data_IF_724382494177
#
_entry.id   IF_724382494177
#
_cell.length_a   1.000
_cell.length_b   1.000
_cell.length_c   1.000
_cell.angle_alpha   90.00
_cell.angle_beta   90.00
_cell.angle_gamma   90.00
#
_symmetry.space_group_name_H-M   'P 1'
#
loop_
_entity.id
_entity.type
_entity.pdbx_description
1 polymer ?
#
# COMPACT_ATOMS: atom_id res chain seq x y z
N UNK A 1 -24.66 17.28 12.20
CA UNK A 1 -24.35 18.41 10.64
C UNK A 1 -24.24 16.83 9.68
N UNK A 2 -25.09 16.40 8.71
CA UNK A 2 -24.30 15.42 7.66
C UNK A 2 -23.04 15.40 6.99
N UNK A 3 -22.05 14.56 7.06
CA UNK A 3 -20.67 14.38 6.16
C UNK A 3 -20.95 14.54 4.60
N UNK A 4 -20.07 14.90 4.45
CA UNK A 4 -20.03 15.53 2.81
C UNK A 4 -20.03 13.95 2.07
N UNK A 5 -20.19 14.41 0.41
CA UNK A 5 -19.72 13.13 -0.45
C UNK A 5 -18.84 13.26 -1.46
N UNK A 6 -18.50 12.30 -1.60
CA UNK A 6 -17.34 11.88 -2.79
C UNK A 6 -17.56 11.21 -3.83
N UNK A 7 -17.92 11.82 -5.04
CA UNK A 7 -18.19 10.61 -6.45
C UNK A 7 -16.74 10.99 -7.02
N UNK A 8 -16.57 9.26 -7.38
CA UNK A 8 -15.51 8.99 -7.88
C UNK A 8 -15.77 9.12 -9.41
N UNK A 9 -15.37 9.97 -9.92
CA UNK A 9 -15.35 10.49 -11.85
C UNK A 9 -14.40 9.51 -12.71
N UNK A 10 -13.71 8.83 -12.05
CA UNK A 10 -12.44 7.88 -12.78
C UNK A 10 -11.86 7.03 -11.36
N UNK A 11 -12.39 6.10 -11.55
CA UNK A 11 -11.65 5.23 -10.49
C UNK A 11 -9.88 4.74 -10.99
N UNK A 12 -9.72 5.24 -12.02
CA UNK A 12 -8.17 4.51 -12.37
C UNK A 12 -7.91 2.57 -12.42
N UNK A 13 -6.59 2.24 -12.98
CA UNK A 13 -6.63 1.11 -12.62
C UNK A 13 -7.15 0.53 -11.50
N UNK A 14 -7.34 0.58 -10.35
CA UNK A 14 -7.44 0.29 -9.34
C UNK A 14 -7.19 1.32 -8.29
N UNK A 15 -8.35 1.93 -7.23
CA UNK A 15 -8.68 2.39 -6.34
C UNK A 15 -9.46 1.27 -5.52
N UNK A 16 -8.99 1.68 -4.07
CA UNK A 16 -9.38 1.31 -2.75
C UNK A 16 -9.30 2.64 -1.74
N UNK A 17 -10.26 2.25 -0.87
CA UNK A 17 -10.82 2.83 0.64
C UNK A 17 -9.37 1.78 1.76
N UNK A 18 -8.63 2.45 2.02
CA UNK A 18 -7.48 2.37 3.01
C UNK A 18 -7.35 3.10 4.41
N UNK A 19 -7.19 2.43 5.15
CA UNK A 19 -7.29 3.03 6.77
C UNK A 19 -6.08 2.38 7.43
N UNK A 20 -5.12 2.16 8.75
CA UNK A 20 -4.25 1.48 9.17
C UNK A 20 -4.46 -0.08 9.25
N UNK A 21 -5.81 -0.81 8.86
CA UNK A 21 -5.98 -1.88 9.13
C UNK A 21 -6.82 -2.82 10.04
N UNK A 22 -7.09 -3.87 9.90
CA UNK A 22 -8.14 -4.42 11.08
C UNK A 22 -6.79 -5.22 11.45
N UNK A 23 -6.48 -4.53 12.83
CA UNK A 23 -5.85 -5.75 14.35
C UNK A 23 -6.45 -6.78 14.78
N UNK A 24 -5.60 -7.82 15.35
CA UNK A 24 -6.39 -8.88 16.05
C UNK A 24 -7.13 -9.63 15.49
N UNK A 25 -7.11 -9.94 14.17
CA UNK A 25 -8.46 -10.73 13.77
C UNK A 25 -7.26 -12.28 13.44
N UNK A 26 -6.34 -12.23 13.16
CA UNK A 26 -5.53 -13.69 12.55
C UNK A 26 -5.63 -14.78 12.90
N UNK A 27 -6.15 -14.86 13.78
CA UNK A 27 -6.61 -16.11 14.78
C UNK A 27 -7.97 -17.04 14.07
N UNK A 28 -8.75 -15.96 13.14
CA UNK A 28 -9.66 -16.20 12.22
C UNK A 28 -9.67 -15.88 10.93
N UNK A 29 -8.16 -16.08 10.79
CA UNK A 29 -8.10 -16.00 9.07
C UNK A 29 -7.81 -14.91 8.65
N UNK A 30 -7.92 -13.85 9.22
CA UNK A 30 -8.67 -11.96 8.09
C UNK A 30 -6.68 -11.31 8.51
N UNK A 31 -6.91 -11.50 7.48
CA UNK A 31 -5.26 -10.14 7.35
C UNK A 31 -5.72 -8.84 7.68
N UNK A 32 -4.38 -8.56 8.00
CA UNK A 32 -4.37 -6.77 8.38
C UNK A 32 -4.58 -5.78 7.66
N UNK A 33 -4.74 -6.07 6.33
CA UNK A 33 -5.08 -5.55 5.19
C UNK A 33 -4.22 -3.72 5.07
N UNK A 34 -4.95 -2.61 4.77
CA UNK A 34 -4.50 -1.46 4.78
C UNK A 34 -3.96 -0.72 3.97
N UNK A 35 -3.49 0.23 4.27
CA UNK A 35 -2.71 1.27 3.36
C UNK A 35 -1.00 0.68 3.36
N UNK A 36 -0.66 0.09 1.91
CA UNK A 36 0.47 0.05 1.92
C UNK A 36 1.78 0.79 2.01
N UNK A 37 1.37 2.10 1.90
CA UNK A 37 2.67 2.95 2.63
C UNK A 37 1.87 3.91 3.79
N UNK A 38 2.29 3.20 4.87
CA UNK A 38 1.89 3.82 5.95
C UNK A 38 2.06 5.37 6.13
N UNK A 39 3.38 5.56 6.13
CA UNK A 39 4.12 6.85 6.38
C UNK A 39 3.37 7.74 4.96
N UNK A 40 3.45 7.75 3.64
CA UNK A 40 2.74 8.34 2.99
C UNK A 40 0.79 8.93 3.04
N UNK A 41 0.28 7.38 3.68
CA UNK A 41 -1.68 7.61 3.73
C UNK A 41 -1.75 8.38 5.23
N UNK A 42 -0.35 8.39 6.27
CA UNK A 42 -0.21 9.24 7.78
C UNK A 42 -0.35 10.65 6.91
N UNK A 43 0.50 10.88 6.27
CA UNK A 43 1.21 12.32 5.94
C UNK A 43 -0.04 13.02 5.07
N UNK A 44 -0.82 12.26 4.11
CA UNK A 44 -2.24 12.48 4.02
C UNK A 44 -2.97 12.92 4.48
N UNK A 45 -3.58 12.29 5.51
CA UNK A 45 -4.32 12.79 6.61
C UNK A 45 -3.88 13.67 7.48
N UNK A 46 -2.42 13.94 8.02
CA UNK A 46 -2.09 15.06 8.76
C UNK A 46 -2.10 16.12 8.17
N UNK A 47 -2.39 16.09 6.39
CA UNK A 47 -1.84 17.57 5.75
C UNK A 47 -3.18 18.15 5.84
N UNK A 48 -4.59 17.91 5.82
CA UNK A 48 -5.97 17.68 6.20
C UNK A 48 -6.45 17.86 6.81
N UNK A 49 -5.56 17.48 8.39
CA UNK A 49 -6.27 17.58 9.53
C UNK A 49 -7.11 16.71 10.00
N UNK A 50 -6.27 15.57 9.30
CA UNK A 50 -7.38 14.01 9.75
C UNK A 50 -6.54 13.60 11.02
N UNK A 51 -7.21 12.61 12.13
CA UNK A 51 -6.41 11.59 12.72
C UNK A 51 -6.31 10.61 11.54
N UNK A 52 -4.34 10.03 11.76
CA UNK A 52 -3.45 9.48 10.95
C UNK A 52 -4.59 8.06 10.57
N UNK A 53 -5.38 7.61 11.67
CA UNK A 53 -6.28 6.12 11.33
C UNK A 53 -7.58 6.20 10.05
N UNK A 54 -7.94 7.83 10.07
CA UNK A 54 -8.92 8.20 8.96
C UNK A 54 -8.71 7.33 7.70
N UNK A 55 -9.75 6.55 7.04
CA UNK A 55 -9.53 6.15 5.30
C UNK A 55 -9.73 6.90 4.70
N UNK A 56 -8.57 7.03 3.42
CA UNK A 56 -8.07 8.00 2.88
C UNK A 56 -8.19 6.50 1.39
N UNK A 57 -8.17 7.32 0.00
CA UNK A 57 -7.82 6.77 -1.20
C UNK A 57 -6.67 6.22 -1.27
N UNK A 58 -6.59 4.85 -1.41
CA UNK A 58 -5.27 4.74 -2.10
C UNK A 58 -5.57 4.13 -3.59
N UNK A 59 -4.67 4.40 -4.89
CA UNK A 59 -4.81 4.54 -6.03
C UNK A 59 -3.53 4.01 -6.77
N UNK A 60 -3.32 3.38 -7.61
CA UNK A 60 -2.33 2.30 -8.41
C UNK A 60 -1.99 2.98 -9.75
N UNK A 61 -0.68 3.14 -9.94
CA UNK A 61 -0.55 3.92 -11.11
C UNK A 61 -1.27 4.87 -11.92
N UNK A 62 -2.58 4.81 -12.41
CA UNK A 62 -3.35 5.55 -12.91
C UNK A 62 -3.78 6.86 -12.87
N UNK A 63 -3.93 6.73 -10.94
CA UNK A 63 -4.80 7.73 -10.18
C UNK A 63 -5.99 7.27 -10.54
N UNK A 64 -6.72 9.05 -9.53
CA UNK A 64 -8.10 8.70 -9.31
C UNK A 64 -8.66 10.09 -9.76
N UNK A 65 -10.12 10.14 -10.07
CA UNK A 65 -10.83 11.88 -10.02
C UNK A 65 -11.90 11.17 -9.42
N UNK A 66 -12.21 12.63 -8.87
CA UNK A 66 -13.22 12.62 -7.77
C UNK A 66 -14.00 14.13 -7.62
N UNK A 67 -15.22 13.97 -7.21
CA UNK A 67 -16.14 15.16 -7.08
C UNK A 67 -16.34 15.22 -5.69
N UNK A 68 -15.97 16.75 -5.21
CA UNK A 68 -16.46 16.74 -3.78
C UNK A 68 -17.81 17.45 -3.89
N UNK A 69 -19.09 16.79 -2.92
CA UNK A 69 -20.23 17.74 -3.25
C UNK A 69 -20.42 18.72 -2.37
N UNK A 70 -19.67 19.01 -1.22
CA UNK A 70 -19.34 20.04 -0.33
C UNK A 70 -18.04 20.64 -0.71
N UNK A 71 -17.23 21.86 -0.30
CA UNK A 71 -16.31 22.48 -0.18
C UNK A 71 -15.79 21.14 0.56
N UNK A 72 -14.50 20.68 0.70
CA UNK A 72 -13.23 20.26 1.54
C UNK A 72 -12.11 20.64 1.38
N UNK A 73 -11.63 19.97 2.35
CA UNK A 73 -9.56 19.64 2.10
C UNK A 73 -9.16 18.68 1.38
N UNK A 74 -8.48 18.57 0.90
CA UNK A 74 -7.93 17.64 0.29
C UNK A 74 -6.08 17.93 0.07
N UNK A 75 -5.50 16.40 0.59
CA UNK A 75 -3.77 16.15 0.43
C UNK A 75 -3.84 15.26 -0.45
N UNK A 76 -2.95 15.31 -1.46
CA UNK A 76 -2.20 13.76 -2.38
C UNK A 76 -0.50 13.79 -2.02
N UNK A 77 -0.39 12.42 -1.33
CA UNK A 77 0.99 11.99 -0.85
C UNK A 77 1.29 10.64 -1.65
N UNK A 78 2.42 9.68 -1.31
CA UNK A 78 2.64 8.69 -2.31
C UNK A 78 3.66 8.69 -3.12
N UNK A 79 3.16 8.25 -4.19
CA UNK A 79 4.20 8.54 -5.68
C UNK A 79 3.57 9.93 -6.18
N UNK A 80 4.55 10.16 -6.79
CA UNK A 80 4.16 11.84 -7.44
C UNK A 80 3.78 11.35 -8.43
N UNK A 81 2.62 12.22 -8.56
CA UNK A 81 1.73 12.43 -9.62
C UNK A 81 1.41 13.65 -10.20
N UNK A 82 1.21 14.21 -11.49
CA UNK A 82 -0.02 15.27 -11.92
C UNK A 82 -1.00 15.56 -10.82
N UNK A 83 -1.13 16.65 -10.19
CA UNK A 83 -2.86 16.89 -9.20
C UNK A 83 -3.54 18.19 -10.43
N UNK A 84 -4.52 17.90 -10.45
CA UNK A 84 -5.14 19.15 -11.28
C UNK A 84 -6.51 19.61 -10.47
N UNK A 85 -6.85 20.70 -10.22
CA UNK A 85 -8.40 20.87 -9.75
C UNK A 85 -8.86 22.02 -11.05
N UNK A 86 -9.94 21.15 -11.55
CA UNK A 86 -10.72 21.60 -12.06
C UNK A 86 -9.80 21.44 -13.65
N UNK A 87 -9.22 20.42 -14.10
CA UNK A 87 -8.39 20.84 -15.00
C UNK A 87 -7.04 21.92 -14.80
N UNK A 88 -6.74 22.69 -13.88
CA UNK A 88 -5.62 23.17 -13.40
C UNK A 88 -4.48 22.64 -12.56
N UNK A 89 -3.13 22.64 -12.59
CA UNK A 89 -2.47 22.40 -11.58
C UNK A 89 -2.65 22.89 -10.46
N UNK A 90 -2.39 21.66 -9.49
CA UNK A 90 -2.63 22.16 -8.02
C UNK A 90 -1.74 21.07 -7.56
N UNK A 91 -1.14 21.69 -5.95
CA UNK A 91 0.33 20.95 -5.57
C UNK A 91 0.07 19.68 -4.90
N UNK A 92 1.10 18.69 -5.56
CA UNK A 92 1.12 17.63 -4.52
C UNK A 92 1.92 17.92 -3.36
N UNK A 93 1.68 16.60 -2.84
CA UNK A 93 2.26 16.87 -1.07
C UNK A 93 1.90 18.04 -0.05
N UNK A 94 0.32 19.00 -0.22
CA UNK A 94 0.17 19.98 0.48
C UNK A 94 -1.26 19.62 0.68
N UNK A 95 -1.92 20.23 1.42
CA UNK A 95 -3.31 20.48 1.51
C UNK A 95 -4.11 21.79 0.67
N UNK A 96 -4.88 22.31 -0.24
CA UNK A 96 -5.93 21.77 -1.16
C UNK A 96 -7.34 21.92 -0.78
N UNK A 97 -7.82 23.87 -0.94
CA UNK A 97 -9.09 24.06 -0.39
C UNK A 97 -9.89 23.73 -1.85
N UNK A 98 -11.24 22.81 -1.70
CA UNK A 98 -11.95 22.63 -2.73
C UNK A 98 -13.07 23.42 -2.76
N UNK A 99 -13.47 24.08 -3.69
CA UNK A 99 -15.28 24.41 -3.65
C UNK A 99 -16.26 23.44 -3.21
N UNK A 100 -17.42 23.63 -3.16
CA UNK A 100 -18.54 22.50 -3.41
C UNK A 100 -18.58 22.49 -4.93
N UNK A 101 -18.48 20.87 -5.73
CA UNK A 101 -18.84 20.09 -6.78
C UNK A 101 -17.64 20.08 -7.45
N UNK A 102 -16.34 20.92 -6.75
CA UNK A 102 -14.80 21.16 -7.84
C UNK A 102 -14.73 19.68 -7.81
N UNK A 103 -13.85 18.96 -8.87
CA UNK A 103 -13.00 17.79 -9.61
C UNK A 103 -11.99 18.19 -9.08
N UNK A 104 -11.16 16.99 -8.11
CA UNK A 104 -9.59 17.14 -8.13
C UNK A 104 -9.28 15.69 -8.10
N UNK A 105 -8.03 15.71 -9.41
CA UNK A 105 -7.76 14.52 -10.62
C UNK A 105 -6.55 14.12 -9.90
N UNK A 106 -6.14 12.95 -9.60
CA UNK A 106 -4.67 12.69 -9.29
C UNK A 106 -4.50 11.64 -10.77
N UNK A 107 -3.25 12.67 -11.61
CA UNK A 107 -2.77 11.90 -12.90
C UNK A 107 -1.94 10.44 -12.61
N UNK A 108 -1.83 9.89 -13.44
CA UNK A 108 -0.64 8.61 -13.44
C UNK A 108 0.83 9.06 -12.42
N UNK A 109 1.15 7.94 -11.58
CA UNK A 109 2.20 8.16 -11.52
C UNK A 109 3.74 8.74 -12.15
N UNK A 110 4.68 9.38 -11.84
CA UNK A 110 5.26 9.42 -12.59
C UNK A 110 6.44 8.71 -12.19
N UNK A 111 6.87 8.41 -10.61
CA UNK A 111 7.44 7.50 -10.31
C UNK A 111 7.31 6.45 -9.09
N UNK A 112 6.95 5.43 -8.71
CA UNK A 112 6.36 4.81 -7.96
C UNK A 112 5.12 3.96 -8.46
N UNK A 113 4.45 3.45 -7.27
CA UNK A 113 2.87 2.95 -8.15
C UNK A 113 1.81 3.08 -7.02
N UNK A 114 1.71 4.21 -5.74
CA UNK A 114 0.78 3.82 -4.79
C UNK A 114 0.51 5.70 -4.79
N UNK A 115 -0.45 6.18 -5.05
CA UNK A 115 -0.52 7.47 -4.56
C UNK A 115 -1.75 7.98 -3.28
N UNK A 116 -2.26 8.25 -2.83
CA UNK A 116 -2.50 8.62 -1.12
C UNK A 116 -3.47 10.27 -1.20
N UNK A 117 -5.18 9.83 -1.93
CA UNK A 117 -5.74 11.00 -1.81
C UNK A 117 -6.36 10.98 -0.33
N UNK A 118 -6.20 11.90 0.60
CA UNK A 118 -7.48 12.05 1.87
C UNK A 118 -7.90 13.12 1.90
N UNK A 119 -9.15 12.92 2.00
CA UNK A 119 -10.17 14.30 2.40
C UNK A 119 -10.65 14.41 3.80
N UNK A 120 -10.42 15.92 4.14
CA UNK A 120 -10.94 16.26 5.16
C UNK A 120 -12.50 15.55 6.16
N UNK A 121 -12.39 14.63 6.95
CA UNK A 121 -13.22 13.91 8.15
C UNK A 121 -12.55 12.43 6.98
N UNK A 122 -11.98 12.24 6.22
CA UNK A 122 -11.85 10.89 6.03
C UNK A 122 -13.10 10.34 5.45
N UNK A 123 -12.71 9.36 4.12
CA UNK A 123 -13.85 8.50 3.79
C UNK A 123 -14.39 7.47 4.99
N UNK A 124 -16.16 7.65 4.72
CA UNK A 124 -16.63 7.15 6.12
C UNK A 124 -17.74 5.90 5.93
N UNK A 125 -17.11 4.91 5.10
CA UNK A 125 -17.71 3.78 4.89
C UNK A 125 -18.14 2.94 6.15
N UNK A 126 -18.86 1.88 6.33
CA UNK A 126 -19.05 0.92 7.25
C UNK A 126 -17.69 0.35 7.68
N UNK A 127 -16.88 0.19 8.74
CA UNK A 127 -15.92 -0.62 9.62
C UNK A 127 -16.40 -2.27 9.45
N UNK A 128 -15.40 -3.04 8.54
CA UNK A 128 -15.78 -4.33 9.19
C UNK A 128 -14.71 -5.04 9.78
N UNK A 129 -15.06 -4.84 11.01
CA UNK A 129 -13.55 -5.80 12.09
C UNK A 129 -12.55 -4.73 12.44
N UNK A 130 -13.56 -3.58 12.63
CA UNK A 130 -13.08 -2.09 13.14
C UNK A 130 -12.08 -1.21 11.91
N UNK A 131 -12.07 -1.83 10.76
CA UNK A 131 -11.38 -1.34 9.94
C UNK A 131 -12.29 -1.00 8.02
N UNK A 132 -12.01 -0.12 7.43
CA UNK A 132 -12.36 0.38 6.57
C UNK A 132 -12.05 -0.21 5.36
N UNK A 133 -10.78 -0.53 5.53
CA UNK A 133 -9.94 -1.15 4.49
C UNK A 133 -10.45 -2.09 3.32
N UNK A 134 -10.46 -2.05 2.25
CA UNK A 134 -10.44 -2.78 1.48
C UNK A 134 -9.59 -4.15 1.14
N UNK A 135 -9.79 -5.25 1.39
CA UNK A 135 -9.10 -6.45 0.97
C UNK A 135 -9.46 -7.60 0.11
N UNK A 136 -8.24 -7.42 -0.80
CA UNK A 136 -8.56 -7.56 -2.17
C UNK A 136 -8.14 -9.39 -2.08
N UNK A 137 -7.62 -10.15 -1.38
CA UNK A 137 -7.70 -11.78 -0.70
C UNK A 137 -8.69 -12.06 -0.32
N UNK A 138 -9.45 -11.54 0.77
CA UNK A 138 -10.26 -12.01 1.17
C UNK A 138 -11.76 -11.60 0.83
N UNK A 139 -11.80 -10.54 0.31
CA UNK A 139 -12.87 -9.42 0.01
C UNK A 139 -13.69 -9.14 1.12
N UNK A 140 -12.76 -8.32 2.11
CA UNK A 140 -13.40 -7.55 3.45
C UNK A 140 -13.66 -6.26 2.96
N UNK A 141 -13.92 -5.71 3.82
CA UNK A 141 -14.33 -4.56 3.59
C UNK A 141 -15.23 -3.43 2.37
N UNK A 142 -15.22 -2.69 1.87
CA UNK A 142 -15.35 -1.88 0.19
C UNK A 142 -15.26 -3.10 -0.73
N UNK A 143 -15.70 -2.90 -1.59
CA UNK A 143 -15.06 -3.65 -3.17
C UNK A 143 -14.33 -2.15 -3.49
N UNK A 144 -13.24 -2.50 -4.34
CA UNK A 144 -12.50 -1.47 -5.13
C UNK A 144 -13.43 -0.95 -5.55
N UNK A 145 -13.21 0.85 -5.89
CA UNK A 145 -14.01 1.68 -6.80
C UNK A 145 -14.32 1.45 -8.16
N UNK A 146 -15.23 1.90 -8.38
CA UNK A 146 -15.70 2.12 -9.94
C UNK A 146 -16.12 3.57 -9.99
N UNK A 147 -16.08 4.00 -11.36
CA UNK A 147 -16.89 5.31 -11.98
C UNK A 147 -18.18 5.71 -11.49
N UNK A 148 -18.77 6.18 -11.24
CA UNK A 148 -19.99 6.79 -10.09
C UNK A 148 -19.86 6.38 -8.91
N UNK A 149 -19.17 5.71 -8.57
CA UNK A 149 -19.16 5.38 -6.84
C UNK A 149 -19.36 6.71 -5.91
N UNK A 150 -20.24 6.39 -4.67
CA UNK A 150 -20.26 7.47 -3.98
C UNK A 150 -19.96 6.92 -2.39
N UNK A 151 -19.27 7.88 -2.00
CA UNK A 151 -18.25 7.53 -0.96
C UNK A 151 -18.90 8.70 0.17
N UNK A 152 -19.42 8.19 1.33
CA UNK A 152 -19.64 9.31 2.55
C UNK A 152 -18.29 9.30 3.27
N UNK A 153 -18.27 11.07 3.19
CA UNK A 153 -17.32 11.49 4.22
C UNK A 153 -17.62 11.71 5.89
N UNK A 154 -16.34 11.59 6.60
CA UNK A 154 -17.02 11.58 7.45
C UNK A 154 -16.62 13.55 8.51
N UNK A 155 -17.01 13.95 9.97
CA UNK A 155 -17.21 15.51 9.84
C UNK A 155 -15.59 15.35 10.06
N UNK A 156 -14.99 16.68 9.99
CA UNK A 156 -13.76 17.42 9.67
C UNK A 156 -14.05 17.65 10.99
N UNK A 157 -12.54 16.83 11.87
CA UNK A 157 -12.44 17.40 13.46
C UNK A 157 -11.40 18.31 13.59
N UNK A 158 -10.48 18.40 12.39
CA UNK A 158 -9.12 18.96 12.56
C UNK A 158 -8.80 19.91 11.78
N UNK A 159 -7.65 21.15 11.81
CA UNK A 159 -7.55 22.30 11.19
C UNK A 159 -6.46 21.80 10.34
N UNK A 160 -6.07 22.03 8.82
CA UNK A 160 -5.30 21.39 7.88
C UNK A 160 -3.89 22.09 8.57
N UNK A 161 -3.11 21.43 8.59
CA UNK A 161 -1.59 21.73 8.40
C UNK A 161 -1.22 22.39 7.67
N UNK A 162 -0.70 24.17 7.82
CA UNK A 162 -0.01 25.12 7.04
C UNK A 162 0.90 24.82 6.33
N UNK A 163 1.76 23.61 5.92
CA UNK A 163 2.79 23.19 5.22
C UNK A 163 2.48 23.92 4.08
N UNK A 164 3.71 24.51 3.45
CA UNK A 164 3.19 24.63 2.06
C UNK A 164 3.68 23.62 0.99
N UNK A 165 4.87 22.73 1.70
CA UNK A 165 4.75 21.30 0.84
C UNK A 165 5.89 20.48 1.91
N UNK A 166 4.96 19.17 2.04
CA UNK A 166 5.40 17.72 2.88
C UNK A 166 6.98 17.51 2.26
N UNK A 167 7.87 17.87 3.00
CA UNK A 167 9.07 16.67 2.31
C UNK A 167 8.82 15.48 2.13
N UNK A 168 9.21 15.05 1.09
CA UNK A 168 9.15 13.36 0.95
C UNK A 168 10.41 12.77 -0.13
N UNK A 169 11.31 12.29 0.14
CA UNK A 169 12.12 11.28 -0.52
C UNK A 169 11.36 10.61 -1.63
N UNK A 170 10.53 10.51 -2.07
CA UNK A 170 10.39 10.19 -3.30
C UNK A 170 10.57 8.16 -3.37
N UNK A 171 9.72 7.75 -4.56
CA UNK A 171 9.98 6.18 -4.26
C UNK A 171 11.70 5.86 -5.06
N UNK A 172 11.53 4.85 -4.38
CA UNK A 172 13.73 4.42 -4.26
C UNK A 172 14.02 4.17 -6.14
N UNK A 173 14.91 4.30 -6.30
CA UNK A 173 15.58 3.74 -7.87
C UNK A 173 16.21 2.47 -7.73
N UNK A 174 16.50 2.23 -6.78
CA UNK A 174 16.01 0.35 -6.05
C UNK A 174 15.85 -0.03 -4.90
N UNK A 175 14.69 -0.75 -4.79
CA UNK A 175 14.46 -1.70 -3.36
C UNK A 175 15.38 -2.13 -2.92
N UNK A 176 15.73 -1.29 -1.74
CA UNK A 176 16.79 -2.26 -1.07
C UNK A 176 15.93 -2.68 0.38
N UNK A 177 15.88 -3.67 0.94
CA UNK A 177 15.44 -4.44 1.81
C UNK A 177 15.63 -5.42 2.40
N UNK A 178 15.88 -4.10 4.00
CA UNK A 178 16.71 -5.50 4.89
C UNK A 178 16.16 -6.60 5.37
N UNK A 179 16.13 -7.90 5.73
CA UNK A 179 15.80 -9.13 5.51
C UNK A 179 16.78 -9.58 6.98
N UNK A 180 16.02 -9.91 8.00
CA UNK A 180 15.83 -10.75 9.03
C UNK A 180 15.64 -12.28 8.69
N UNK A 181 16.95 -13.21 8.57
CA UNK A 181 16.96 -14.35 8.49
C UNK A 181 15.90 -15.43 9.27
N UNK A 182 15.55 -16.43 8.99
CA UNK A 182 14.52 -17.43 9.84
C UNK A 182 12.31 -16.98 9.40
N UNK A 183 11.59 -18.10 9.74
CA UNK A 183 12.11 -19.27 10.66
C UNK A 183 12.61 -20.50 10.21
N UNK A 184 12.42 -20.45 8.21
CA UNK A 184 12.73 -21.58 7.45
C UNK A 184 13.96 -21.28 6.69
N UNK A 185 14.89 -20.63 6.60
CA UNK A 185 16.43 -20.51 6.22
C UNK A 185 17.18 -21.44 5.86
N UNK A 186 16.53 -22.48 7.38
CA UNK A 186 17.44 -23.83 7.44
C UNK A 186 17.14 -24.69 5.90
N UNK A 187 15.79 -24.52 5.64
CA UNK A 187 15.50 -25.72 4.18
C UNK A 187 16.12 -25.21 3.36
N UNK A 188 17.19 -24.02 2.98
CA UNK A 188 17.95 -23.78 1.70
C UNK A 188 19.33 -23.81 2.07
N UNK A 189 19.81 -24.22 0.77
CA UNK A 189 21.66 -24.38 0.43
C UNK A 189 22.18 -23.04 1.07
N UNK A 190 23.49 -23.35 1.58
CA UNK A 190 24.08 -22.35 2.05
C UNK A 190 24.27 -21.34 0.79
N UNK A 191 24.81 -21.81 -0.67
CA UNK A 191 24.51 -21.07 -1.82
C UNK A 191 23.32 -19.97 -2.37
N UNK A 192 22.26 -21.30 -1.57
CA UNK A 192 20.78 -19.98 -2.10
C UNK A 192 20.96 -18.67 -1.02
N UNK A 193 21.05 -18.97 0.33
CA UNK A 193 21.25 -17.43 1.06
C UNK A 193 22.26 -16.77 0.50
N UNK A 194 23.47 -17.28 0.39
CA UNK A 194 24.33 -16.10 -0.58
C UNK A 194 23.60 -15.31 -1.63
N UNK A 195 22.91 -16.92 -2.35
CA UNK A 195 22.32 -15.68 -3.62
C UNK A 195 21.23 -15.05 -3.45
N UNK A 196 20.93 -15.30 -2.55
CA UNK A 196 19.44 -14.11 -1.68
C UNK A 196 20.13 -13.11 -2.07
N UNK A 197 21.38 -12.46 -0.64
CA UNK A 197 22.03 -11.59 -0.52
C UNK A 197 22.83 -10.81 -1.35
N UNK A 198 23.35 -11.34 -2.72
CA UNK A 198 24.23 -10.98 -3.58
C UNK A 198 23.68 -10.96 -4.93
N UNK A 199 22.32 -11.38 -5.12
CA UNK A 199 21.91 -11.61 -6.29
C UNK A 199 21.34 -10.36 -6.87
N UNK A 200 21.07 -10.13 -8.14
CA UNK A 200 20.00 -9.18 -8.79
C UNK A 200 18.59 -9.61 -9.20
N UNK A 201 17.94 -9.21 -7.62
CA UNK A 201 16.30 -9.17 -8.47
C UNK A 201 15.73 -8.05 -9.47
N UNK A 202 14.47 -8.26 -9.14
CA UNK A 202 13.57 -7.32 -10.08
C UNK A 202 12.20 -7.48 -9.62
N UNK A 203 11.27 -6.64 -9.60
CA UNK A 203 9.92 -6.43 -9.31
C UNK A 203 9.19 -6.96 -10.69
N UNK A 204 8.37 -7.95 -10.12
CA UNK A 204 7.82 -8.84 -11.25
C UNK A 204 6.51 -7.19 -11.40
N UNK A 205 5.68 -7.91 -12.51
CA UNK A 205 4.61 -7.31 -13.41
C UNK A 205 3.28 -7.77 -12.17
N UNK A 206 3.64 -9.27 -11.65
CA UNK A 206 2.45 -9.90 -11.10
C UNK A 206 2.45 -9.43 -9.48
N UNK A 207 3.27 -8.16 -9.30
CA UNK A 207 3.13 -7.78 -7.79
C UNK A 207 2.02 -7.43 -7.54
N UNK A 208 1.42 -7.14 -6.36
CA UNK A 208 -0.46 -6.54 -6.03
C UNK A 208 0.01 -6.25 -4.67
N UNK A 209 -0.99 -6.25 -3.90
CA UNK A 209 -1.28 -6.10 -2.82
C UNK A 209 -0.92 -6.70 -1.64
N UNK A 210 -1.36 -8.03 -2.17
CA UNK A 210 -1.12 -9.31 -1.52
C UNK A 210 0.00 -9.61 -0.94
N UNK A 211 1.26 -9.74 -2.42
CA UNK A 211 3.04 -9.84 -2.47
C UNK A 211 2.94 -8.94 -3.39
N UNK A 212 4.53 -8.57 -3.48
CA UNK A 212 5.44 -8.00 -4.07
C UNK A 212 6.43 -9.60 -4.33
N UNK A 213 6.41 -9.74 -5.94
CA UNK A 213 6.87 -11.07 -6.49
C UNK A 213 8.36 -10.37 -7.07
N UNK A 214 9.01 -11.78 -7.16
CA UNK A 214 10.74 -11.16 -7.70
C UNK A 214 10.59 -11.91 -8.97
N UNK A 215 11.13 -11.73 -9.99
CA UNK A 215 12.00 -12.03 -11.10
C UNK A 215 13.68 -12.15 -10.66
N UNK A 216 14.30 -13.13 -11.53
CA UNK A 216 15.86 -13.13 -10.75
C UNK A 216 16.45 -14.77 -10.62
N UNK A 217 17.46 -14.55 -9.95
CA UNK A 217 17.65 -16.14 -9.63
C UNK A 217 17.03 -16.66 -8.64
N UNK A 218 17.29 -18.41 -8.61
CA UNK A 218 16.32 -18.99 -8.08
C UNK A 218 17.01 -19.71 -6.61
N UNK A 219 16.28 -19.89 -5.68
CA UNK A 219 17.04 -20.09 -4.35
C UNK A 219 17.20 -21.48 -4.19
N UNK A 220 17.81 -22.56 -4.35
CA UNK A 220 17.78 -23.70 -4.16
C UNK A 220 17.51 -24.56 -2.63
N UNK A 221 16.41 -25.00 -2.59
CA UNK A 221 16.01 -26.05 -1.41
C UNK A 221 17.06 -26.83 -1.06
N UNK A 222 17.51 -27.14 0.09
CA UNK A 222 18.09 -28.16 0.86
C UNK A 222 16.82 -28.97 0.89
N UNK A 223 16.01 -28.81 1.42
CA UNK A 223 14.77 -29.84 2.46
C UNK A 223 13.64 -30.01 0.76
N UNK A 224 13.38 -30.93 0.30
CA UNK A 224 12.13 -30.94 -1.02
C UNK A 224 10.92 -31.68 0.17
N UNK A 225 10.74 -31.84 1.18
CA UNK A 225 9.25 -32.05 1.61
C UNK A 225 8.51 -31.04 1.76
N UNK A 226 7.00 -31.81 1.98
CA UNK A 226 5.90 -30.90 2.24
C UNK A 226 5.96 -29.95 3.45
N UNK A 227 5.46 -28.49 3.61
CA UNK A 227 5.97 -27.84 4.94
C UNK A 227 4.35 -27.73 5.57
N UNK A 228 4.02 -28.26 6.24
CA UNK A 228 2.58 -27.83 7.22
C UNK A 228 2.22 -26.68 7.14
N UNK A 229 1.42 -26.18 6.77
CA UNK A 229 1.13 -24.30 7.00
C UNK A 229 1.30 -24.12 8.04
N UNK A 230 2.09 -22.63 8.13
CA UNK A 230 2.56 -22.12 9.65
C UNK A 230 1.97 -20.44 9.35
N UNK A 231 1.77 -19.97 10.40
CA UNK A 231 1.24 -18.28 10.53
C UNK A 231 2.61 -17.54 9.77
N UNK A 232 1.51 -16.90 9.04
CA UNK A 232 2.59 -15.76 8.28
C UNK A 232 2.27 -14.80 9.06
N UNK A 233 3.50 -13.43 8.92
CA UNK A 233 3.32 -11.99 8.84
C UNK A 233 3.83 -11.28 7.75
N UNK A 234 3.33 -10.13 7.74
CA UNK A 234 3.49 -9.09 6.51
C UNK A 234 5.37 -9.06 6.76
N UNK A 235 5.79 -8.93 5.43
CA UNK A 235 7.20 -8.87 4.78
C UNK A 235 7.30 -10.28 5.16
N UNK A 236 7.34 -11.61 5.10
CA UNK A 236 7.55 -12.13 5.36
C UNK A 236 8.01 -12.82 3.83
N UNK A 237 9.23 -13.46 3.73
CA UNK A 237 9.59 -13.76 2.18
C UNK A 237 9.57 -15.31 2.36
N UNK A 238 8.87 -15.64 1.41
CA UNK A 238 8.32 -16.91 1.06
C UNK A 238 9.14 -16.81 -0.63
N UNK A 239 9.35 -18.42 -0.15
CA UNK A 239 10.19 -19.03 -1.53
C UNK A 239 8.85 -20.26 -2.65
N UNK A 240 8.20 -20.01 -2.96
CA UNK A 240 7.21 -20.81 -3.45
C UNK A 240 7.92 -22.06 -4.22
N UNK A 241 7.68 -23.07 -5.16
CA UNK A 241 8.92 -24.36 -5.70
C UNK A 241 9.50 -23.87 -7.10
N UNK A 242 9.10 -22.63 -7.44
CA UNK A 242 10.06 -21.95 -8.68
C UNK A 242 10.87 -20.93 -8.04
N UNK A 243 11.60 -21.12 -6.82
CA UNK A 243 12.65 -20.80 -6.20
C UNK A 243 12.52 -19.32 -6.02
N UNK A 244 11.99 -18.55 -6.61
CA UNK A 244 11.63 -17.00 -6.84
C UNK A 244 11.20 -15.98 -5.38
N UNK A 245 11.88 -15.51 -4.40
CA UNK A 245 11.64 -14.91 -3.17
C UNK A 245 10.03 -14.06 -3.64
N UNK A 246 9.12 -14.40 -3.01
CA UNK A 246 8.00 -13.52 -2.73
C UNK A 246 7.97 -12.88 -1.57
N UNK A 247 7.90 -11.57 -1.29
CA UNK A 247 7.88 -10.66 0.06
C UNK A 247 5.62 -9.84 0.19
N UNK A 248 5.60 -10.74 1.33
CA UNK A 248 4.00 -10.71 1.61
C UNK A 248 3.59 -9.50 2.14
N UNK A 249 2.83 -8.50 1.44
CA UNK A 249 2.22 -7.51 1.77
C UNK A 249 1.42 -7.55 2.06
N UNK A 250 0.08 -6.17 2.62
CA UNK A 250 -1.05 -5.84 3.34
C UNK A 250 -1.95 -6.93 3.33
N UNK A 251 -2.14 -7.32 2.59
CA UNK A 251 -3.27 -8.21 1.96
C UNK A 251 -2.97 -9.61 2.17
N UNK A 252 -1.97 -10.07 2.38
CA UNK A 252 -1.47 -11.58 2.61
C UNK A 252 -2.38 -12.56 3.41
N UNK A 253 -2.20 -13.84 2.91
CA UNK A 253 -2.83 -14.60 3.67
C UNK A 253 -2.01 -14.71 4.98
N UNK A 254 -3.30 -15.34 5.95
CA UNK A 254 -2.31 -15.18 7.83
C UNK A 254 -1.86 -16.79 7.92
N UNK A 255 -1.55 -17.33 7.04
CA UNK A 255 -1.30 -18.64 6.72
C UNK A 255 -0.25 -18.90 5.58
N UNK A 256 0.46 -19.87 5.10
CA UNK A 256 1.36 -20.80 4.10
C UNK A 256 2.25 -21.72 4.46
N UNK A 257 2.07 -22.53 2.99
CA UNK A 257 2.61 -23.92 3.32
C UNK A 257 4.16 -23.83 2.61
N UNK A 258 4.98 -22.76 2.24
CA UNK A 258 5.92 -22.41 1.76
C UNK A 258 7.25 -21.77 2.59
N UNK A 259 8.17 -22.55 2.65
CA UNK A 259 9.16 -21.44 3.24
C UNK A 259 9.50 -20.11 3.23
N UNK A 260 9.50 -20.04 4.54
CA UNK A 260 10.05 -18.63 4.69
C UNK A 260 11.28 -18.23 4.75
N UNK A 261 12.55 -17.74 4.21
CA UNK A 261 14.06 -18.00 4.19
C UNK A 261 14.15 -16.70 5.07
N UNK A 262 13.41 -15.35 5.27
CA UNK A 262 13.82 -14.62 6.25
C UNK A 262 12.04 -13.48 6.30
N UNK A 263 12.13 -12.14 6.82
CA UNK A 263 11.23 -11.45 7.45
C UNK A 263 12.11 -10.17 6.95
N UNK A 264 11.06 -9.46 6.13
CA UNK A 264 11.57 -7.67 5.99
C UNK A 264 10.76 -6.44 7.21
N UNK A 265 11.54 -6.24 8.07
CA UNK A 265 10.80 -4.92 8.73
C UNK A 265 9.99 -4.32 8.51
N UNK A 266 9.10 -3.20 9.39
CA UNK A 266 8.34 -2.64 8.84
C UNK A 266 8.51 -1.48 8.22
N UNK A 267 10.37 -1.18 8.31
CA UNK A 267 10.95 0.49 7.83
C UNK A 267 10.95 -0.24 6.07
N UNK A 268 10.86 -1.47 6.06
CA UNK A 268 11.86 -1.69 4.46
C UNK A 268 10.29 -1.83 3.85
N UNK A 269 8.92 -2.25 4.17
CA UNK A 269 7.89 -2.60 3.48
C UNK A 269 6.73 -0.88 2.80
N UNK A 270 7.29 0.37 3.78
CA UNK A 270 6.50 1.41 2.66
C UNK A 270 7.68 1.47 1.58
N UNK A 271 8.89 1.53 1.51
CA UNK A 271 9.78 1.52 0.18
C UNK A 271 8.81 0.02 -1.31
N UNK A 272 8.94 -0.96 -0.10
CA UNK A 272 8.47 -1.93 -1.07
C UNK A 272 6.87 -2.04 -1.66
N UNK A 273 6.15 -0.78 -0.90
CA UNK A 273 4.32 -0.12 -1.65
C UNK A 273 4.55 0.62 -2.41
N UNK A 274 6.09 1.29 -3.08
CA UNK A 274 6.38 2.00 -4.33
C UNK A 274 7.11 1.30 -5.33
N UNK A 275 7.31 0.19 -5.28
CA UNK A 275 8.13 -0.75 -6.33
C UNK A 275 7.45 -0.90 -7.50
N UNK A 276 7.51 -0.13 -8.57
CA UNK A 276 7.18 -0.55 -9.70
C UNK A 276 7.66 -1.81 -10.16
N UNK A 277 7.29 -2.95 -11.44
CA UNK A 277 7.61 -3.73 -12.23
C UNK A 277 8.94 -3.36 -12.85
N UNK A 278 9.21 -3.95 -12.83
CA UNK A 278 11.19 -3.85 -13.33
C UNK A 278 12.39 -3.22 -12.40
N UNK A 279 12.23 -2.68 -11.46
CA UNK A 279 12.42 -1.89 -10.37
C UNK A 279 13.82 -2.92 -9.80
N UNK A 280 14.92 -2.88 -9.49
CA UNK A 280 15.57 -3.38 -8.86
C UNK A 280 15.77 -3.71 -7.58
N UNK A 281 15.67 -5.00 -6.75
CA UNK A 281 15.39 -5.49 -5.67
C UNK A 281 16.97 -6.20 -5.03
N UNK A 282 16.97 -5.57 -4.05
CA UNK A 282 18.18 -6.29 -3.43
C UNK A 282 17.93 -6.75 -1.62
N UNK A 283 17.93 -7.79 -1.30
CA UNK A 283 17.82 -8.02 -0.16
C UNK A 283 19.47 -7.95 0.91
N UNK A 284 18.96 -7.69 1.57
CA UNK A 284 20.29 -7.34 2.71
C UNK A 284 20.24 -7.91 4.39
N UNK A 285 20.43 -9.33 4.46
CA UNK A 285 20.37 -9.63 5.45
C UNK A 285 20.97 -8.75 6.71
N UNK A 286 20.06 -8.94 7.65
CA UNK A 286 20.46 -8.35 8.83
C UNK A 286 21.26 -9.12 10.30
N UNK A 287 21.99 -8.78 10.64
CA UNK A 287 22.37 -10.03 12.08
C UNK A 287 21.70 -9.46 13.39
#
# INVERSE_FOLDING_TARGET
>A
MSGGELRIVRAGALTTVQDLGRYGHAALGVARSGALDRPAHRLANRLVGNADRAATLETTLTGVAVRVVRAAVVAVTGAPAPVLLDGRPAPWGAAVRLPAGAVIEVGPATRGVRSYLAVGGGVDVPAVLGSRSTDLLSGLGPAPLRDGDVLPLGAGTGLPVHADLAPHAGPPRELVLPLRLGPRDDWFTAAAVRTLAAGRFHVSERSNRIALRTTGPVLERAVHRELPSEGMVVGAVQVPPDGRPVVFLADSPTTGGYPVVGVVPERGLAAAAQAAPGLPVRFVPQR
#
